data_IF_387140502947
#
_entry.id   IF_387140502947
#
_cell.length_a   1.000
_cell.length_b   1.000
_cell.length_c   1.000
_cell.angle_alpha   90.00
_cell.angle_beta   90.00
_cell.angle_gamma   90.00
#
_symmetry.space_group_name_H-M   'P 1'
#
loop_
_entity.id
_entity.type
_entity.pdbx_description
1 polymer ?
#
# COMPACT_ATOMS: atom_id res chain seq x y z
N UNK A 1 -18.56 -13.00 20.59
CA UNK A 1 -20.41 -13.47 20.29
C UNK A 1 -20.12 -13.85 19.04
N UNK A 2 -21.33 -14.44 18.32
CA UNK A 2 -21.56 -14.60 16.82
C UNK A 2 -21.54 -13.98 16.25
N UNK A 3 -21.92 -12.50 15.76
CA UNK A 3 -21.99 -11.23 15.31
C UNK A 3 -20.86 -10.79 15.29
N UNK A 4 -19.63 -11.18 15.79
CA UNK A 4 -17.95 -10.81 15.58
C UNK A 4 -17.28 -11.55 14.81
N UNK A 5 -17.83 -12.81 15.11
CA UNK A 5 -17.18 -14.26 13.56
C UNK A 5 -17.90 -13.85 13.22
N UNK A 6 -18.91 -13.56 12.76
CA UNK A 6 -19.88 -13.21 11.08
C UNK A 6 -19.14 -12.55 10.45
N UNK A 7 -18.60 -11.40 11.37
CA UNK A 7 -18.47 -10.00 10.97
C UNK A 7 -16.81 -9.87 10.23
N UNK A 8 -16.16 -10.61 11.44
CA UNK A 8 -14.78 -11.46 11.31
C UNK A 8 -14.36 -11.81 9.72
N UNK A 9 -15.29 -13.23 9.64
CA UNK A 9 -15.01 -13.85 8.06
C UNK A 9 -15.98 -13.01 7.10
N UNK A 10 -16.54 -12.33 7.20
CA UNK A 10 -16.93 -11.42 6.11
C UNK A 10 -15.70 -10.21 6.18
N UNK A 11 -15.31 -9.77 6.59
CA UNK A 11 -14.37 -8.94 6.76
C UNK A 11 -12.98 -9.42 5.88
N UNK A 12 -12.62 -10.67 6.54
CA UNK A 12 -11.70 -11.21 5.90
C UNK A 12 -11.65 -11.72 4.59
N UNK A 13 -12.94 -12.00 3.78
CA UNK A 13 -12.94 -12.37 2.52
C UNK A 13 -13.22 -10.96 2.08
N UNK A 14 -13.42 -10.14 1.95
CA UNK A 14 -13.73 -8.87 1.32
C UNK A 14 -12.11 -8.35 1.14
N UNK A 15 -11.44 -7.81 2.50
CA UNK A 15 -9.77 -7.61 2.40
C UNK A 15 -8.83 -8.35 1.88
N UNK A 16 -8.81 -10.03 1.57
CA UNK A 16 -7.96 -10.84 0.98
C UNK A 16 -8.37 -10.56 -0.70
N UNK A 17 -9.58 -10.93 -0.75
CA UNK A 17 -9.98 -10.30 -2.31
C UNK A 17 -9.64 -8.96 -2.82
N UNK A 18 -9.63 -7.81 -2.39
CA UNK A 18 -9.18 -6.83 -2.10
C UNK A 18 -7.12 -6.74 -2.73
N UNK A 19 -7.05 -7.23 -1.66
CA UNK A 19 -5.30 -7.48 -1.38
C UNK A 19 -5.05 -8.35 -3.04
N UNK A 20 -5.47 -9.41 -3.13
CA UNK A 20 -5.45 -10.70 -4.05
C UNK A 20 -5.39 -9.63 -5.52
N UNK A 21 -6.52 -8.76 -5.69
CA UNK A 21 -6.43 -8.00 -6.58
C UNK A 21 -6.04 -7.04 -7.27
N UNK A 22 -5.30 -6.26 -5.84
CA UNK A 22 -4.42 -5.23 -6.08
C UNK A 22 -2.96 -5.53 -6.62
N UNK A 23 -2.82 -6.85 -5.67
CA UNK A 23 -1.41 -7.38 -5.89
C UNK A 23 -0.98 -7.33 -7.63
N UNK A 24 -2.38 -7.97 -8.30
CA UNK A 24 -2.08 -7.96 -10.13
C UNK A 24 -2.28 -6.89 -10.24
N UNK A 25 -3.04 -5.56 -9.86
CA UNK A 25 -3.27 -4.59 -10.70
C UNK A 25 -2.18 -3.51 -10.39
N UNK A 26 -1.74 -3.32 -9.16
CA UNK A 26 -1.21 -2.58 -9.07
C UNK A 26 0.37 -2.33 -7.79
N UNK A 27 1.02 -3.51 -7.94
CA UNK A 27 2.02 -4.43 -7.01
C UNK A 27 3.23 -4.44 -8.67
N UNK A 28 4.11 -3.19 -8.11
CA UNK A 28 5.51 -3.00 -9.14
C UNK A 28 6.32 -4.19 -8.08
N UNK A 29 6.12 -5.19 -9.33
CA UNK A 29 7.53 -6.07 -8.55
C UNK A 29 8.67 -5.88 -8.53
N UNK A 30 9.20 -4.95 -9.17
CA UNK A 30 10.68 -4.32 -9.52
C UNK A 30 11.18 -3.23 -8.59
N UNK A 31 10.15 -2.75 -7.69
CA UNK A 31 10.53 -2.28 -6.71
C UNK A 31 9.59 -1.99 -5.42
N UNK A 32 8.68 -3.81 -5.75
CA UNK A 32 8.28 -4.21 -4.31
C UNK A 32 7.39 -2.82 -3.63
N UNK A 33 6.90 -2.06 -4.25
CA UNK A 33 5.58 -1.36 -3.67
C UNK A 33 4.50 -0.97 -4.82
N UNK A 34 3.60 -0.90 -4.28
CA UNK A 34 2.04 -0.13 -4.98
C UNK A 34 2.35 0.82 -5.55
N UNK A 35 2.45 0.96 -6.40
CA UNK A 35 1.89 2.35 -7.67
C UNK A 35 0.23 2.85 -7.05
N UNK A 36 -0.34 4.56 -7.50
CA UNK A 36 -1.09 4.40 -6.53
C UNK A 36 -1.14 6.06 -5.99
N UNK A 37 -2.08 6.93 -5.94
CA UNK A 37 -2.18 8.09 -5.91
C UNK A 37 -1.64 8.50 -4.34
N UNK A 38 -1.50 9.79 -4.15
CA UNK A 38 -0.83 10.41 -2.67
C UNK A 38 -2.30 10.76 -2.24
N UNK A 39 -2.68 10.67 -0.69
CA UNK A 39 -3.93 11.00 -0.15
C UNK A 39 -3.51 12.31 -0.13
N UNK A 40 -4.77 13.11 -0.16
CA UNK A 40 -5.18 14.42 0.25
C UNK A 40 -4.64 15.02 1.55
N UNK A 41 -3.84 16.25 1.00
CA UNK A 41 -2.97 16.89 2.59
C UNK A 41 -4.07 17.87 2.22
N UNK A 42 -4.77 18.53 1.74
CA UNK A 42 -6.12 19.37 1.40
C UNK A 42 -7.03 18.76 0.61
N UNK A 43 -8.25 18.68 1.10
CA UNK A 43 -9.71 17.87 0.23
C UNK A 43 -9.44 18.48 -0.78
N UNK A 44 -9.09 20.15 -1.12
CA UNK A 44 -9.62 21.06 -2.59
C UNK A 44 -8.58 20.28 -3.36
N UNK A 45 -7.25 20.43 -3.12
CA UNK A 45 -6.38 20.12 -4.06
C UNK A 45 -5.24 19.46 -3.98
N UNK A 46 -5.56 18.29 -5.23
CA UNK A 46 -4.33 16.87 -5.07
C UNK A 46 -2.72 17.40 -4.99
N UNK A 47 -2.41 16.70 -3.70
CA UNK A 47 -0.62 17.18 -3.04
C UNK A 47 0.06 16.29 -3.81
N UNK A 48 0.56 16.88 -5.20
CA UNK A 48 1.59 16.66 -5.57
C UNK A 48 2.35 17.76 -6.08
N UNK A 49 3.84 17.53 -6.97
CA UNK A 49 5.01 18.74 -7.61
C UNK A 49 4.03 19.47 -8.40
N UNK A 50 4.40 20.74 -8.70
CA UNK A 50 3.93 21.69 -9.31
C UNK A 50 3.61 21.53 -10.95
N UNK A 51 4.37 20.60 -11.34
CA UNK A 51 4.68 20.00 -12.60
C UNK A 51 3.67 19.03 -13.06
N UNK A 52 3.22 18.56 -11.95
CA UNK A 52 2.47 17.22 -12.03
C UNK A 52 1.09 17.42 -13.14
N UNK A 53 0.37 18.66 -13.06
CA UNK A 53 -1.03 18.71 -13.84
C UNK A 53 -0.55 18.72 -15.55
N UNK A 54 0.15 19.15 -15.76
CA UNK A 54 0.70 18.79 -17.20
C UNK A 54 1.10 17.05 -17.41
N UNK A 55 1.33 16.54 -16.75
CA UNK A 55 1.79 15.23 -16.97
C UNK A 55 0.97 13.92 -15.93
N UNK A 56 -0.47 14.11 -15.94
CA UNK A 56 -1.19 13.18 -15.02
C UNK A 56 -1.02 12.15 -15.27
N UNK A 57 -0.67 11.13 -16.12
CA UNK A 57 -0.04 9.80 -16.25
C UNK A 57 0.94 9.53 -14.80
N UNK A 58 2.06 10.56 -14.44
CA UNK A 58 3.19 10.43 -13.57
C UNK A 58 2.17 10.28 -12.04
N UNK A 59 1.17 10.94 -11.97
CA UNK A 59 0.58 10.78 -10.86
C UNK A 59 -0.25 9.58 -10.82
N UNK A 60 -1.04 8.82 -11.49
CA UNK A 60 -1.81 7.49 -11.49
C UNK A 60 -0.46 6.31 -11.33
N UNK A 61 0.93 6.99 -11.94
CA UNK A 61 1.70 5.66 -12.15
C UNK A 61 3.08 6.18 -10.81
N UNK A 62 2.69 7.13 -10.38
CA UNK A 62 3.23 6.86 -8.86
C UNK A 62 3.25 6.19 -8.03
N UNK A 63 4.19 5.95 -6.79
CA UNK A 63 4.33 5.47 -5.71
C UNK A 63 4.23 6.25 -4.58
N UNK A 64 3.37 6.40 -4.33
CA UNK A 64 2.86 7.16 -2.51
C UNK A 64 3.16 6.84 -1.43
N UNK A 65 3.84 7.06 -0.41
CA UNK A 65 4.36 7.03 1.01
C UNK A 65 2.58 6.43 1.29
N UNK A 66 1.32 7.19 1.47
CA UNK A 66 0.35 6.83 2.16
C UNK A 66 -0.19 5.73 1.53
N UNK A 67 -0.09 5.14 0.36
CA UNK A 67 -0.58 4.01 -0.61
C UNK A 67 0.13 2.75 0.12
N UNK A 68 1.13 2.75 0.20
CA UNK A 68 2.24 2.08 0.73
C UNK A 68 1.66 0.76 1.70
N UNK A 69 1.63 2.20 2.73
CA UNK A 69 1.53 2.59 4.12
C UNK A 69 -0.05 2.06 4.84
N UNK A 70 -1.09 2.17 3.46
CA UNK A 70 -2.36 2.04 3.87
C UNK A 70 -2.54 0.34 3.63
N UNK A 71 -1.58 -0.28 2.14
CA UNK A 71 -1.72 -1.75 1.67
C UNK A 71 -0.74 -2.40 2.87
N UNK A 72 0.12 -2.18 3.45
CA UNK A 72 0.39 -2.53 4.69
C UNK A 72 -0.32 -2.83 5.75
N UNK A 73 -1.12 -1.87 6.38
CA UNK A 73 -2.19 -1.94 7.09
C UNK A 73 -2.81 -3.14 7.17
N UNK A 74 -3.53 -2.60 5.58
CA UNK A 74 -4.38 -3.26 5.36
C UNK A 74 -3.93 -5.38 4.80
N UNK A 75 -2.57 -5.72 4.32
CA UNK A 75 -1.85 -6.85 4.90
C UNK A 75 -2.09 -7.42 5.74
N UNK A 76 -1.13 -6.60 6.57
CA UNK A 76 -1.18 -7.30 8.76
C UNK A 76 -2.63 -7.24 8.98
N UNK A 77 -3.69 -6.82 8.94
CA UNK A 77 -5.01 -6.59 8.86
C UNK A 77 -5.33 -8.32 8.73
N UNK A 78 -5.64 -8.45 7.16
CA UNK A 78 -5.76 -9.89 6.42
C UNK A 78 -4.88 -11.03 6.83
N UNK A 79 -3.72 -10.82 7.32
CA UNK A 79 -3.08 -12.12 8.23
C UNK A 79 -3.13 -12.12 9.43
N UNK A 80 -4.45 -11.32 10.37
CA UNK A 80 -4.24 -11.56 11.53
C UNK A 80 -5.88 -12.25 11.06
N UNK A 81 -6.53 -11.99 10.28
CA UNK A 81 -7.81 -12.49 10.11
C UNK A 81 -8.05 -14.23 9.99
N UNK A 82 -6.80 -14.10 8.98
CA UNK A 82 -6.58 -15.28 8.34
C UNK A 82 -6.15 -16.47 9.18
N UNK A 83 -5.34 -16.07 10.31
CA UNK A 83 -4.98 -16.81 11.29
C UNK A 83 -6.25 -17.71 11.82
N UNK A 84 -7.25 -17.47 12.09
CA UNK A 84 -8.43 -18.03 11.92
C UNK A 84 -9.73 -18.93 10.71
N UNK A 85 -9.22 -18.52 9.85
CA UNK A 85 -9.66 -18.93 8.81
C UNK A 85 -8.57 -19.57 7.71
N UNK A 86 -7.88 -19.50 7.62
CA UNK A 86 -6.88 -19.93 6.51
C UNK A 86 -5.12 -19.67 6.92
N UNK A 87 -4.70 -20.45 7.60
CA UNK A 87 -3.80 -20.59 8.13
C UNK A 87 -1.93 -20.60 7.10
N UNK A 88 -2.92 -20.88 5.39
CA UNK A 88 -1.84 -20.70 4.78
C UNK A 88 -1.83 -19.36 3.90
N UNK A 89 -3.08 -18.73 4.29
CA UNK A 89 -2.68 -17.20 3.84
C UNK A 89 -2.40 -16.30 4.43
N UNK A 90 -2.43 -16.90 6.36
CA UNK A 90 -2.52 -16.17 7.07
C UNK A 90 -0.77 -16.07 6.92
N UNK A 91 0.30 -17.14 6.75
CA UNK A 91 1.78 -16.57 6.61
C UNK A 91 2.07 -16.13 5.16
N UNK A 92 1.43 -16.53 3.82
CA UNK A 92 1.54 -15.78 2.53
C UNK A 92 1.63 -13.86 3.20
N UNK A 93 0.08 -13.32 3.63
CA UNK A 93 0.39 -11.71 3.75
C UNK A 93 1.08 -11.75 5.11
N UNK A 94 1.53 -12.28 6.06
CA UNK A 94 2.63 -12.21 7.06
C UNK A 94 4.15 -11.69 6.23
N UNK A 95 4.03 -13.01 5.57
CA UNK A 95 5.45 -12.52 4.21
C UNK A 95 5.00 -11.12 3.42
N UNK A 96 4.09 -11.01 2.78
CA UNK A 96 4.10 -10.04 2.16
C UNK A 96 3.94 -8.48 2.83
N UNK A 97 3.49 -8.21 3.96
CA UNK A 97 3.47 -7.47 5.26
C UNK A 97 5.53 -6.87 5.15
N UNK A 98 6.19 -7.99 5.38
CA UNK A 98 7.11 -8.01 6.35
C UNK A 98 8.27 -7.57 4.46
N UNK A 99 7.76 -7.76 3.47
CA UNK A 99 8.34 -7.44 2.33
C UNK A 99 8.04 -5.97 2.07
N UNK A 100 6.83 -5.54 2.06
CA UNK A 100 6.39 -4.55 1.82
C UNK A 100 7.14 -3.54 2.98
N UNK A 101 6.69 -3.45 4.36
CA UNK A 101 8.03 -2.44 4.96
C UNK A 101 9.11 -2.46 4.82
N UNK A 102 9.66 -3.35 4.10
CA UNK A 102 11.27 -3.41 4.24
C UNK A 102 11.41 -2.54 2.58
N UNK A 103 10.83 -2.66 1.24
CA UNK A 103 10.35 -1.83 0.63
C UNK A 103 10.52 -0.21 1.27
N UNK A 104 9.04 -0.05 1.90
CA UNK A 104 8.70 1.55 2.36
C UNK A 104 10.00 2.03 3.11
N UNK A 105 10.65 1.37 3.65
CA UNK A 105 11.76 1.63 4.69
C UNK A 105 13.17 2.54 3.55
N UNK A 106 13.16 1.06 2.59
CA UNK A 106 14.34 1.13 1.75
C UNK A 106 14.51 2.28 0.73
N UNK A 107 13.05 2.41 0.09
CA UNK A 107 12.48 3.26 -1.15
C UNK A 107 12.53 4.96 -0.73
N UNK A 108 11.43 4.69 0.74
CA UNK A 108 11.16 6.45 0.87
C UNK A 108 11.99 7.13 1.83
N UNK A 109 12.62 6.32 2.59
CA UNK A 109 13.70 6.84 3.57
C UNK A 109 14.19 7.89 3.01
N UNK A 110 14.50 9.26 3.10
CA UNK A 110 16.13 10.61 3.12
C UNK A 110 16.20 10.29 4.24
N UNK A 111 17.92 10.05 4.15
CA UNK A 111 18.77 10.21 5.76
C UNK A 111 18.86 11.20 5.30
N UNK A 112 19.33 11.96 4.77
CA UNK A 112 19.86 13.67 4.85
C UNK A 112 19.29 14.10 5.07
N UNK A 113 17.67 14.08 5.08
CA UNK A 113 16.65 14.60 5.61
C UNK A 113 16.18 14.17 6.97
N UNK A 114 16.28 13.22 7.42
CA UNK A 114 15.59 12.09 8.34
C UNK A 114 14.32 11.47 8.20
N UNK A 115 13.67 11.90 7.31
CA UNK A 115 12.43 11.49 6.96
C UNK A 115 11.85 10.91 5.99
N UNK A 116 10.89 10.22 5.80
CA UNK A 116 10.35 10.26 4.51
C UNK A 116 9.64 10.71 3.51
N UNK A 117 10.30 10.52 2.22
CA UNK A 117 9.26 11.07 1.26
C UNK A 117 8.04 10.40 0.76
N UNK A 118 7.09 11.57 0.64
CA UNK A 118 6.07 11.37 0.48
C UNK A 118 5.27 10.62 -1.36
N UNK A 119 5.78 10.59 -2.10
CA UNK A 119 5.75 10.02 -3.55
C UNK A 119 7.13 9.39 -4.11
N UNK A 120 6.92 8.77 -4.93
CA UNK A 120 8.54 8.37 -5.54
C UNK A 120 7.93 8.39 -7.63
N UNK A 121 8.32 8.85 -8.33
CA UNK A 121 8.31 8.52 -9.66
C UNK A 121 9.38 7.79 -10.52
N UNK A 122 8.76 7.10 -11.25
CA UNK A 122 9.87 6.08 -11.89
C UNK A 122 10.79 6.66 -13.05
N UNK A 123 10.65 8.14 -13.49
CA UNK A 123 11.37 8.96 -14.27
C UNK A 123 12.55 9.52 -13.15
N UNK A 124 13.04 9.67 -12.02
CA UNK A 124 13.48 10.25 -11.13
C UNK A 124 13.62 11.71 -10.83
N UNK A 125 12.39 12.42 -10.73
CA UNK A 125 11.96 13.47 -10.87
C UNK A 125 11.65 13.51 -9.34
N UNK A 126 12.03 12.94 -8.31
CA UNK A 126 11.50 13.52 -6.78
C UNK A 126 12.17 15.30 -6.47
#
# INVERSE_FOLDING_TARGET
GEEYNQFAERAYKAISNTLEADRLAAFDAKSGLYTGEQSFLDWREQTYSTWTPNDVNAIGSSKALSTNVVHYRAIQLAAKLAEKYDSTNAVKYTEWAAQLKTAINEQFWNAERGMYVSYLFDNGKD
#
